data_IF_175614998856
#
_entry.id   IF_175614998856
#
_cell.length_a   1.000
_cell.length_b   1.000
_cell.length_c   1.000
_cell.angle_alpha   90.00
_cell.angle_beta   90.00
_cell.angle_gamma   90.00
#
_symmetry.space_group_name_H-M   'P 1'
#
loop_
_entity.id
_entity.type
_entity.pdbx_description
1 polymer ?
#
# COMPACT_ATOMS: atom_id res chain seq x y z
N UNK A 1 15.03 -19.76 83.12
CA UNK A 1 13.41 -18.96 83.23
C UNK A 1 13.76 -18.37 81.49
N UNK A 2 12.52 -19.01 80.77
CA UNK A 2 12.36 -18.64 79.30
C UNK A 2 11.62 -17.22 79.17
N UNK A 3 11.69 -16.83 78.07
CA UNK A 3 11.07 -15.93 77.31
C UNK A 3 11.57 -15.36 76.33
N UNK A 4 11.01 -16.73 74.84
CA UNK A 4 10.95 -16.49 73.75
C UNK A 4 10.31 -15.76 73.09
N UNK A 5 10.53 -14.09 72.50
CA UNK A 5 9.63 -13.16 72.37
C UNK A 5 9.03 -13.98 70.73
N UNK A 6 7.86 -14.31 70.08
CA UNK A 6 7.57 -14.49 69.41
C UNK A 6 6.45 -13.61 68.72
N UNK A 7 7.37 -12.81 67.61
CA UNK A 7 6.84 -12.01 67.05
C UNK A 7 5.91 -12.55 65.43
N UNK A 8 4.62 -12.68 65.81
CA UNK A 8 3.51 -13.16 64.90
C UNK A 8 3.41 -11.65 63.60
N UNK A 9 4.38 -11.89 62.78
CA UNK A 9 3.72 -11.00 61.48
C UNK A 9 2.46 -11.85 61.14
N UNK A 10 1.29 -10.78 60.93
CA UNK A 10 -0.22 -11.77 60.62
C UNK A 10 0.15 -10.85 58.98
N UNK A 11 0.47 -12.25 57.66
CA UNK A 11 0.07 -11.28 56.50
C UNK A 11 -0.88 -11.30 56.05
N UNK A 12 -2.23 -10.46 56.41
CA UNK A 12 -3.24 -9.99 55.98
C UNK A 12 -3.18 -10.19 54.33
N UNK A 13 -3.53 -10.88 53.57
CA UNK A 13 -3.58 -10.99 52.17
C UNK A 13 -4.44 -9.63 51.78
N UNK A 14 -4.13 -8.82 51.82
CA UNK A 14 -5.37 -7.87 50.94
C UNK A 14 -5.35 -8.22 49.67
N UNK A 15 -6.71 -9.08 49.37
CA UNK A 15 -7.40 -9.39 47.95
C UNK A 15 -7.14 -7.86 47.50
N UNK A 16 -6.27 -7.39 46.79
CA UNK A 16 -6.12 -6.23 45.44
C UNK A 16 -6.59 -7.11 44.23
N UNK A 17 -8.20 -7.45 44.36
CA UNK A 17 -8.52 -7.56 43.10
C UNK A 17 -8.33 -6.09 42.18
N UNK A 18 -7.06 -6.13 41.57
CA UNK A 18 -6.53 -5.42 40.48
C UNK A 18 -6.74 -6.39 39.47
N UNK A 19 -7.82 -6.08 38.40
CA UNK A 19 -8.04 -6.99 37.24
C UNK A 19 -6.74 -6.44 36.17
N UNK A 20 -5.77 -7.39 36.33
CA UNK A 20 -4.52 -7.66 35.56
C UNK A 20 -5.38 -7.87 33.86
N UNK A 21 -5.23 -6.95 33.68
CA UNK A 21 -5.32 -7.07 32.15
C UNK A 21 -4.29 -7.73 31.61
N UNK A 22 -4.30 -8.98 31.19
CA UNK A 22 -3.06 -9.78 30.52
C UNK A 22 -2.67 -9.25 29.40
N UNK A 23 -1.64 -8.14 29.30
CA UNK A 23 -1.19 -7.72 27.94
C UNK A 23 -1.20 -8.82 26.94
N UNK A 24 -2.22 -8.88 26.32
CA UNK A 24 -1.79 -10.08 25.03
C UNK A 24 -0.86 -9.67 24.35
N UNK A 25 0.21 -10.53 24.60
CA UNK A 25 1.69 -10.13 23.31
C UNK A 25 0.90 -10.62 21.97
N UNK A 26 0.47 -9.76 21.15
CA UNK A 26 -0.02 -9.84 20.10
C UNK A 26 1.58 -9.87 19.36
N UNK A 27 1.80 -11.35 18.88
CA UNK A 27 2.99 -11.22 17.85
C UNK A 27 3.04 -10.31 16.87
N UNK A 28 4.38 -9.69 16.57
CA UNK A 28 4.80 -8.88 15.48
C UNK A 28 4.25 -9.32 14.22
N UNK A 29 3.60 -8.12 13.58
CA UNK A 29 2.98 -8.28 12.36
C UNK A 29 3.99 -8.53 11.27
N UNK A 30 4.84 -8.62 11.52
CA UNK A 30 6.26 -8.32 10.58
C UNK A 30 7.58 -9.10 11.44
N UNK A 31 8.61 -9.47 10.62
CA UNK A 31 9.79 -10.43 10.96
C UNK A 31 11.11 -9.35 10.40
N UNK A 32 12.10 -8.79 11.01
CA UNK A 32 13.30 -8.55 10.21
C UNK A 32 14.13 -9.77 9.68
N UNK A 33 13.87 -9.50 8.85
CA UNK A 33 15.08 -10.37 7.74
C UNK A 33 16.18 -9.57 7.53
N UNK A 34 17.63 -10.23 7.44
CA UNK A 34 18.50 -9.95 6.95
C UNK A 34 18.46 -9.97 4.96
N UNK A 35 18.51 -8.09 4.77
CA UNK A 35 18.51 -7.69 3.92
C UNK A 35 18.96 -8.57 2.57
N UNK A 36 20.00 -9.41 2.63
CA UNK A 36 20.19 -10.26 1.10
C UNK A 36 19.96 -11.72 1.56
N UNK A 37 18.71 -12.17 2.66
CA UNK A 37 18.02 -13.13 2.77
C UNK A 37 16.81 -13.15 2.69
N UNK A 38 16.27 -11.74 2.05
CA UNK A 38 14.47 -11.52 1.72
C UNK A 38 14.23 -12.84 0.25
N UNK A 39 12.57 -13.10 0.66
CA UNK A 39 12.26 -14.09 -0.51
C UNK A 39 12.04 -13.22 -1.60
N UNK A 40 12.31 -12.63 -2.27
CA UNK A 40 12.55 -12.01 -3.30
C UNK A 40 14.04 -12.25 -4.15
N UNK A 41 14.97 -12.07 -3.96
CA UNK A 41 16.34 -13.14 -3.76
C UNK A 41 16.69 -14.00 -4.38
N UNK A 42 15.42 -14.91 -3.56
CA UNK A 42 15.86 -16.66 -4.12
C UNK A 42 15.21 -16.41 -5.49
N UNK A 43 14.93 -15.61 -6.40
CA UNK A 43 14.56 -15.12 -7.68
C UNK A 43 15.90 -15.31 -8.50
N UNK A 44 15.69 -16.45 -9.97
CA UNK A 44 16.47 -16.92 -10.52
C UNK A 44 17.52 -15.48 -11.54
N UNK A 45 16.12 -14.68 -11.49
CA UNK A 45 16.76 -13.45 -12.22
C UNK A 45 17.20 -11.96 -11.19
N UNK A 46 17.09 -12.61 -9.93
CA UNK A 46 17.82 -11.53 -8.84
C UNK A 46 18.98 -11.85 -8.24
N UNK A 47 19.40 -13.14 -8.99
CA UNK A 47 20.83 -14.30 -8.42
C UNK A 47 22.27 -12.86 -8.52
N UNK A 48 22.73 -12.81 -7.61
CA UNK A 48 23.85 -11.28 -7.79
C UNK A 48 23.61 -10.30 -7.64
N UNK A 49 22.50 -9.75 -7.79
CA UNK A 49 21.59 -8.51 -7.72
C UNK A 49 22.36 -7.75 -6.75
N UNK A 50 23.05 -6.28 -7.26
CA UNK A 50 23.29 -5.52 -6.14
C UNK A 50 22.38 -4.44 -6.00
N UNK A 51 21.86 -4.58 -4.57
CA UNK A 51 20.98 -4.07 -3.80
C UNK A 51 21.07 -2.19 -3.78
N UNK A 52 20.60 -1.61 -4.45
CA UNK A 52 20.06 -0.49 -4.00
C UNK A 52 19.29 0.18 -3.33
N UNK A 53 20.12 0.78 -2.52
CA UNK A 53 19.54 1.11 -1.40
C UNK A 53 19.16 2.53 -1.33
N UNK A 54 19.82 3.51 -1.89
CA UNK A 54 19.39 4.75 -2.16
C UNK A 54 18.82 5.05 -3.47
N UNK A 55 17.64 5.87 -3.40
CA UNK A 55 17.46 6.31 -5.16
C UNK A 55 18.44 7.57 -5.68
N UNK A 56 18.67 7.43 -6.89
CA UNK A 56 19.30 8.76 -7.63
C UNK A 56 19.01 9.96 -7.18
N UNK A 57 20.12 10.82 -7.30
CA UNK A 57 19.93 12.28 -6.49
C UNK A 57 19.09 12.79 -7.92
N UNK A 58 18.58 12.36 -9.28
CA UNK A 58 17.64 13.13 -9.91
C UNK A 58 16.21 12.89 -9.55
N UNK A 59 16.05 11.10 -9.60
CA UNK A 59 15.07 10.47 -8.34
C UNK A 59 14.37 11.47 -7.12
N UNK A 60 15.47 11.44 -6.34
CA UNK A 60 15.51 12.34 -5.01
C UNK A 60 14.72 14.11 -5.36
N UNK A 61 15.56 14.65 -6.40
CA UNK A 61 14.96 15.93 -7.02
C UNK A 61 13.72 15.98 -7.32
N UNK A 62 13.44 15.07 -7.98
CA UNK A 62 11.69 14.44 -8.84
C UNK A 62 11.09 14.77 -7.47
N UNK A 63 11.28 13.41 -6.63
CA UNK A 63 10.03 13.16 -4.81
C UNK A 63 10.24 14.54 -3.99
N UNK A 64 11.41 15.39 -3.85
CA UNK A 64 11.07 16.36 -2.93
C UNK A 64 10.80 17.70 -3.76
N UNK A 65 10.38 18.08 -5.07
CA UNK A 65 9.47 18.72 -5.98
C UNK A 65 8.29 18.68 -5.21
N UNK A 66 7.78 17.34 -5.74
CA UNK A 66 6.17 16.97 -5.23
C UNK A 66 6.16 16.87 -3.46
N UNK A 67 7.21 16.70 -2.72
CA UNK A 67 6.68 16.95 -1.44
C UNK A 67 7.31 18.28 -0.73
N UNK A 68 7.48 19.34 -1.39
CA UNK A 68 7.83 20.75 -0.92
C UNK A 68 6.84 21.75 -1.78
N UNK A 69 5.91 21.17 -2.81
CA UNK A 69 4.41 21.58 -2.89
C UNK A 69 3.50 21.24 -1.57
N UNK A 70 4.26 20.48 -0.27
CA UNK A 70 3.07 20.04 0.49
C UNK A 70 3.39 21.45 1.75
N UNK A 71 4.66 22.48 1.58
CA UNK A 71 4.98 23.05 2.51
C UNK A 71 3.51 24.62 2.23
N UNK A 72 2.58 24.41 1.39
CA UNK A 72 1.78 25.39 1.38
C UNK A 72 0.30 24.64 1.61
N UNK A 73 0.24 23.36 2.30
CA UNK A 73 -0.79 22.84 2.68
C UNK A 73 -1.02 22.96 3.88
N UNK A 74 -1.74 23.86 4.42
CA UNK A 74 -2.21 23.97 5.53
C UNK A 74 -3.86 23.13 5.99
N UNK A 75 -4.24 22.60 5.49
CA UNK A 75 -5.62 21.61 5.67
C UNK A 75 -5.35 20.57 5.31
N UNK A 76 -4.61 19.91 4.48
CA UNK A 76 -4.65 18.25 4.32
C UNK A 76 -3.20 17.64 4.44
N UNK A 77 -4.16 16.58 5.82
CA UNK A 77 -2.76 15.39 6.69
C UNK A 77 -2.29 14.43 5.80
N UNK A 78 -1.32 14.45 6.19
CA UNK A 78 -0.27 13.56 5.73
C UNK A 78 -0.71 11.96 6.34
N UNK A 79 -0.96 10.86 5.53
CA UNK A 79 -1.42 9.56 6.47
C UNK A 79 -0.55 8.54 6.82
N UNK A 80 -0.44 8.59 8.12
CA UNK A 80 0.90 7.74 9.03
C UNK A 80 1.10 6.44 9.10
N UNK A 81 1.47 5.76 9.21
CA UNK A 81 1.70 4.19 9.19
C UNK A 81 1.52 3.62 10.41
N UNK A 82 0.85 3.03 11.26
CA UNK A 82 1.26 2.56 12.29
C UNK A 82 2.10 1.35 12.57
N UNK A 83 3.10 1.86 12.32
CA UNK A 83 4.51 0.99 12.35
C UNK A 83 5.45 0.91 13.20
N UNK A 84 6.34 0.28 14.28
CA UNK A 84 7.29 0.63 15.42
C UNK A 84 8.51 1.89 14.74
N UNK A 85 8.53 2.68 15.63
CA UNK A 85 9.45 3.72 15.02
C UNK A 85 10.77 3.67 14.13
N UNK A 86 11.07 2.19 15.96
CA UNK A 86 12.80 1.84 15.85
C UNK A 86 13.11 1.12 14.31
N UNK A 87 11.83 0.15 13.68
CA UNK A 87 12.07 -0.55 12.54
C UNK A 87 12.70 -1.73 12.87
N UNK A 88 14.04 -2.16 12.02
CA UNK A 88 14.18 -3.65 11.85
C UNK A 88 16.05 -2.65 12.39
N UNK A 89 16.97 -3.73 12.94
CA UNK A 89 18.21 -3.11 13.12
C UNK A 89 19.11 -2.71 11.65
N UNK A 90 19.74 -2.88 11.12
CA UNK A 90 21.01 -1.92 10.30
C UNK A 90 21.19 -3.52 9.63
N UNK A 91 21.23 -3.75 8.75
CA UNK A 91 21.14 -4.59 7.93
C UNK A 91 19.97 -5.46 7.58
N UNK A 92 18.93 -4.96 8.21
CA UNK A 92 17.48 -5.85 7.87
C UNK A 92 16.61 -5.02 7.55
N UNK A 93 15.53 -5.53 6.86
CA UNK A 93 14.20 -5.25 6.51
C UNK A 93 12.91 -5.60 7.06
N UNK A 94 11.86 -4.93 7.59
CA UNK A 94 10.79 -5.76 8.01
C UNK A 94 9.83 -6.33 6.91
N UNK A 95 9.65 -7.97 7.13
CA UNK A 95 8.93 -8.61 5.71
C UNK A 95 7.40 -9.10 6.56
N UNK A 96 6.56 -8.54 6.19
CA UNK A 96 4.95 -8.95 6.64
C UNK A 96 5.31 -10.42 6.45
N UNK A 97 4.54 -11.26 8.07
CA UNK A 97 4.01 -11.77 8.40
C UNK A 97 2.38 -12.48 7.72
N UNK A 98 2.55 -13.08 6.49
CA UNK A 98 1.06 -13.30 6.01
C UNK A 98 0.36 -13.68 7.09
N UNK A 99 -0.98 -13.45 7.73
CA UNK A 99 -1.73 -14.27 8.51
C UNK A 99 -2.53 -15.49 7.77
N UNK A 100 -2.43 -15.73 6.18
CA UNK A 100 -2.99 -16.61 6.05
C UNK A 100 -2.19 -17.23 4.52
N UNK A 101 -1.40 -17.86 4.81
CA UNK A 101 -0.64 -18.38 3.80
C UNK A 101 -1.46 -18.99 2.63
N UNK A 102 -2.31 -19.38 2.77
CA UNK A 102 -3.50 -19.97 1.68
C UNK A 102 -4.30 -19.01 1.01
N UNK A 103 -4.05 -17.43 0.66
CA UNK A 103 -4.35 -16.75 -0.01
C UNK A 103 -3.83 -17.11 -1.50
N UNK A 104 -4.78 -17.76 -2.15
CA UNK A 104 -4.45 -17.20 -3.59
C UNK A 104 -5.08 -16.26 -4.39
N UNK A 105 -3.50 -15.45 -4.56
CA UNK A 105 -3.74 -14.03 -5.16
C UNK A 105 -5.13 -13.64 -6.02
N UNK A 106 -5.92 -13.31 -5.89
CA UNK A 106 -7.38 -13.28 -7.19
C UNK A 106 -6.58 -12.11 -7.51
N UNK A 107 -6.70 -11.99 -8.88
CA UNK A 107 -5.78 -11.55 -9.62
C UNK A 107 -6.74 -10.32 -10.12
N UNK A 108 -6.73 -8.83 -9.75
CA UNK A 108 -7.01 -8.10 -9.85
C UNK A 108 -6.86 -7.63 -11.30
N UNK A 109 -8.08 -7.59 -12.12
CA UNK A 109 -7.94 -7.45 -13.53
C UNK A 109 -8.70 -5.76 -13.67
N UNK A 110 -7.98 -4.50 -13.53
CA UNK A 110 -8.12 -2.92 -14.32
C UNK A 110 -8.25 -3.25 -15.77
N UNK A 111 -7.46 -3.80 -16.59
CA UNK A 111 -7.02 -3.95 -17.73
C UNK A 111 -6.93 -4.71 -18.94
N UNK A 112 -7.75 -5.45 -19.11
CA UNK A 112 -7.69 -6.41 -20.36
C UNK A 112 -8.81 -5.80 -21.34
N UNK A 113 -8.30 -5.79 -22.36
CA UNK A 113 -9.14 -5.46 -23.56
C UNK A 113 -9.72 -7.07 -23.80
N UNK A 114 -11.46 -7.01 -23.35
CA UNK A 114 -12.56 -7.78 -23.20
C UNK A 114 -12.26 -8.91 -22.12
N UNK A 115 -11.48 -9.24 -21.39
CA UNK A 115 -11.77 -9.90 -20.38
C UNK A 115 -11.85 -9.51 -19.30
N UNK A 116 -12.93 -9.03 -18.60
CA UNK A 116 -12.98 -8.39 -17.24
C UNK A 116 -13.29 -9.35 -16.30
N UNK A 117 -13.18 -9.91 -14.93
CA UNK A 117 -13.44 -10.55 -13.68
C UNK A 117 -14.40 -10.35 -13.50
N UNK A 118 -15.74 -11.28 -13.48
CA UNK A 118 -16.76 -11.25 -12.83
C UNK A 118 -16.90 -10.58 -11.29
N UNK A 119 -17.51 -9.29 -11.15
CA UNK A 119 -17.24 -8.82 -9.43
C UNK A 119 -16.28 -8.13 -9.41
N UNK A 120 -15.50 -7.65 -10.30
CA UNK A 120 -14.79 -6.64 -9.77
C UNK A 120 -14.74 -5.70 -10.93
N UNK A 121 -14.74 -4.50 -10.50
CA UNK A 121 -15.03 -3.14 -10.68
C UNK A 121 -13.81 -2.08 -10.61
N UNK A 122 -13.83 -1.48 -11.81
CA UNK A 122 -12.90 -0.29 -11.41
C UNK A 122 -13.75 1.13 -12.14
N UNK A 123 -12.78 2.16 -11.04
CA UNK A 123 -13.07 3.83 -11.88
C UNK A 123 -11.48 4.46 -11.69
N UNK A 124 -11.25 4.64 -12.36
CA UNK A 124 -9.62 5.31 -12.95
C UNK A 124 -9.82 5.90 -14.31
N UNK A 125 -8.22 6.03 -14.36
CA UNK A 125 -7.67 7.17 -15.48
C UNK A 125 -6.36 6.29 -16.20
N UNK A 126 -6.61 6.20 -17.26
CA UNK A 126 -5.51 5.66 -18.08
C UNK A 126 -5.02 6.19 -19.12
N UNK A 127 -3.25 6.31 -19.68
CA UNK A 127 -3.07 6.65 -20.66
C UNK A 127 -3.24 6.15 -21.71
N UNK A 128 -3.70 7.25 -23.38
CA UNK A 128 -4.20 7.12 -24.40
C UNK A 128 -3.31 7.11 -25.19
N UNK A 129 -2.35 7.87 -25.01
CA UNK A 129 -0.98 8.36 -25.87
C UNK A 129 0.02 7.23 -26.10
N UNK A 130 0.49 7.11 -27.44
CA UNK A 130 1.39 6.02 -27.75
C UNK A 130 2.84 5.89 -27.07
N UNK A 131 3.35 7.29 -26.46
CA UNK A 131 4.43 7.52 -26.09
C UNK A 131 4.82 6.76 -24.47
N UNK A 132 5.84 5.97 -24.79
CA UNK A 132 5.76 5.13 -22.84
C UNK A 132 6.35 5.86 -21.69
N UNK A 133 5.71 5.72 -20.65
CA UNK A 133 5.65 6.51 -19.11
C UNK A 133 6.28 5.43 -18.63
N UNK A 134 7.22 6.01 -17.81
CA UNK A 134 8.64 5.71 -17.42
C UNK A 134 8.50 5.80 -15.84
N UNK A 135 7.40 6.31 -15.59
CA UNK A 135 7.14 6.43 -13.80
C UNK A 135 5.55 7.22 -13.64
N UNK A 136 5.16 6.96 -12.48
CA UNK A 136 3.75 7.29 -12.40
C UNK A 136 4.09 7.66 -10.74
N UNK A 137 3.57 8.82 -10.13
CA UNK A 137 3.35 9.47 -8.91
C UNK A 137 1.92 10.22 -8.91
N UNK A 138 1.37 9.23 -7.50
CA UNK A 138 -0.09 10.26 -6.69
C UNK A 138 0.43 10.85 -5.58
N UNK A 139 -0.73 11.69 -5.19
CA UNK A 139 -1.29 11.76 -3.59
C UNK A 139 -2.47 11.35 -3.79
N UNK A 140 -2.56 9.89 -3.02
CA UNK A 140 -4.30 8.91 -2.82
C UNK A 140 -4.25 9.11 -1.60
N UNK A 141 -5.70 9.52 -1.60
CA UNK A 141 -6.63 9.41 -0.26
C UNK A 141 -6.35 8.08 0.20
N UNK A 142 -6.62 8.07 1.96
CA UNK A 142 -6.46 7.00 2.35
C UNK A 142 -7.77 6.68 2.89
N UNK A 143 -8.53 5.34 2.17
CA UNK A 143 -10.24 5.15 2.87
C UNK A 143 -10.22 3.85 3.42
N UNK A 144 -11.17 3.79 4.25
CA UNK A 144 -11.06 2.05 5.04
C UNK A 144 -12.70 2.44 4.87
N UNK A 145 -12.98 1.65 3.72
CA UNK A 145 -14.19 1.24 2.98
C UNK A 145 -14.79 -0.58 3.70
N UNK A 146 -15.89 -0.52 4.03
CA UNK A 146 -16.68 -1.35 4.31
C UNK A 146 -16.32 -2.68 3.50
N UNK A 147 -15.90 -3.65 3.54
CA UNK A 147 -15.63 -4.76 2.61
C UNK A 147 -16.09 -6.21 3.25
N UNK A 148 -17.20 -7.00 2.35
CA UNK A 148 -17.71 -8.49 3.05
C UNK A 148 -16.40 -9.44 3.12
N UNK A 149 -16.66 -10.72 3.36
CA UNK A 149 -16.19 -11.79 3.08
C UNK A 149 -16.09 -12.07 1.84
N UNK A 150 -14.92 -12.36 1.09
CA UNK A 150 -14.53 -12.36 -0.47
C UNK A 150 -14.57 -11.32 -1.06
N UNK A 151 -14.62 -10.15 -0.34
CA UNK A 151 -14.72 -8.68 -0.76
C UNK A 151 -13.73 -8.23 -0.88
N UNK A 152 -12.55 -7.01 -1.33
CA UNK A 152 -11.46 -5.74 -1.70
C UNK A 152 -12.10 -4.66 -2.48
N UNK A 153 -11.49 -3.79 -1.42
CA UNK A 153 -11.03 -2.75 -2.06
C UNK A 153 -9.71 -1.68 -2.06
N UNK A 154 -9.47 -1.41 -3.15
CA UNK A 154 -7.51 -0.99 -3.77
C UNK A 154 -7.82 0.60 -4.25
N UNK A 155 -7.09 1.34 -3.76
CA UNK A 155 -6.26 2.95 -4.70
C UNK A 155 -4.95 2.81 -5.01
N UNK A 156 -4.47 2.70 -6.44
CA UNK A 156 -3.65 2.20 -6.63
C UNK A 156 -2.86 3.00 -8.10
N UNK A 157 -2.00 3.07 -8.06
CA UNK A 157 -1.02 3.35 -9.25
C UNK A 157 -0.67 2.71 -9.79
N UNK A 158 -0.13 2.30 -10.91
CA UNK A 158 0.29 1.26 -12.03
C UNK A 158 1.10 1.76 -13.33
N UNK A 159 1.99 0.91 -13.63
CA UNK A 159 2.40 1.01 -15.07
C UNK A 159 2.48 -0.51 -15.18
N UNK A 160 1.47 -0.29 -16.63
CA UNK A 160 0.90 -1.54 -17.60
C UNK A 160 2.13 -1.46 -18.70
N UNK A 161 2.68 -3.00 -19.51
CA UNK A 161 2.84 -3.16 -19.90
C UNK A 161 2.65 -4.06 -21.09
N UNK A 162 1.82 -4.62 -22.40
CA UNK A 162 1.25 -5.37 -22.88
C UNK A 162 1.98 -5.95 -24.49
N UNK A 163 2.80 -6.78 -24.30
CA UNK A 163 3.54 -7.22 -25.85
C UNK A 163 2.70 -8.60 -26.30
N UNK A 164 2.39 -8.98 -27.29
CA UNK A 164 2.56 -10.38 -27.62
C UNK A 164 2.24 -11.35 -26.51
N UNK A 165 0.44 -10.55 -25.93
CA UNK A 165 0.02 -11.50 -25.13
C UNK A 165 0.97 -11.30 -23.72
N UNK A 166 2.15 -11.01 -23.76
CA UNK A 166 2.69 -10.98 -22.64
C UNK A 166 2.16 -9.53 -21.59
N UNK A 167 1.55 -9.90 -20.60
CA UNK A 167 1.47 -8.87 -19.73
C UNK A 167 2.58 -8.56 -18.26
N UNK A 168 3.22 -7.47 -18.21
CA UNK A 168 3.79 -7.00 -17.47
C UNK A 168 3.08 -5.83 -16.67
N UNK A 169 2.88 -5.76 -15.10
CA UNK A 169 2.33 -4.96 -14.74
C UNK A 169 2.68 -4.51 -13.34
N UNK A 170 3.12 -3.45 -12.86
CA UNK A 170 3.75 -2.99 -11.23
C UNK A 170 2.71 -2.17 -10.93
N UNK A 171 1.90 -2.16 -9.54
CA UNK A 171 0.83 -1.95 -9.23
C UNK A 171 1.54 -1.30 -7.65
N UNK A 172 0.73 0.12 -7.03
CA UNK A 172 1.27 0.29 -5.74
C UNK A 172 0.43 1.27 -5.32
N UNK A 173 0.01 0.96 -3.88
CA UNK A 173 -0.56 2.07 -3.45
C UNK A 173 -1.42 1.17 -2.33
N UNK A 174 -2.59 1.42 -2.00
CA UNK A 174 -3.17 0.56 -0.24
C UNK A 174 -4.43 -0.34 -1.01
N UNK A 175 -4.78 -1.42 0.19
CA UNK A 175 -5.82 -2.30 -0.09
C UNK A 175 -6.59 -2.53 1.67
N UNK A 176 -8.01 -2.25 1.06
CA UNK A 176 -8.69 -2.88 2.37
C UNK A 176 -9.18 -4.75 1.86
N UNK A 177 -8.08 -5.39 2.43
CA UNK A 177 -8.42 -7.33 1.65
C UNK A 177 -8.27 -8.06 3.21
N UNK A 178 -9.74 -8.49 3.43
CA UNK A 178 -9.29 -9.19 4.77
C UNK A 178 -9.28 -10.59 4.39
N UNK A 179 -9.14 -11.01 3.53
CA UNK A 179 -8.27 -12.41 2.88
C UNK A 179 -6.96 -12.70 2.89
N UNK A 180 -6.36 -11.46 2.04
CA UNK A 180 -5.02 -11.24 2.42
C UNK A 180 -3.83 -10.72 3.49
N UNK A 181 -4.70 -9.75 4.25
CA UNK A 181 -4.26 -9.52 5.92
C UNK A 181 -5.07 -9.68 7.36
N UNK A 182 -6.43 -10.59 6.98
CA UNK A 182 -7.21 -10.86 8.40
C UNK A 182 -7.61 -9.81 8.99
N UNK A 183 -7.76 -8.32 8.68
CA UNK A 183 -8.44 -7.71 8.92
C UNK A 183 -8.87 -6.53 8.06
N UNK A 184 -9.88 -5.74 8.36
CA UNK A 184 -10.56 -4.26 7.11
C UNK A 184 -9.73 -3.35 7.40
N UNK A 185 -8.05 -3.02 7.97
CA UNK A 185 -7.44 -1.85 7.71
C UNK A 185 -7.19 -1.55 6.09
N UNK A 186 -6.92 -0.13 5.59
CA UNK A 186 -6.17 0.21 4.78
C UNK A 186 -4.88 -0.40 5.30
N UNK A 187 -4.10 -1.47 4.07
CA UNK A 187 -2.35 -1.81 4.56
C UNK A 187 -1.84 -1.35 2.98
N UNK A 188 -0.82 -1.04 3.10
CA UNK A 188 0.08 -0.35 1.98
C UNK A 188 0.50 -2.08 1.15
N UNK A 189 -0.12 -1.48 0.04
CA UNK A 189 0.06 -2.83 -0.63
C UNK A 189 0.39 -2.59 -2.67
N UNK A 190 1.49 -3.97 -2.76
CA UNK A 190 1.87 -4.01 -4.29
C UNK A 190 1.06 -4.87 -4.79
N UNK A 191 0.88 -5.04 -6.22
CA UNK A 191 0.85 -6.50 -7.17
C UNK A 191 1.48 -5.93 -7.88
N UNK A 192 2.08 -7.68 -8.31
CA UNK A 192 2.95 -7.57 -9.86
C UNK A 192 2.94 -8.82 -10.45
N UNK A 193 2.87 -8.75 -11.65
CA UNK A 193 2.64 -9.68 -12.54
C UNK A 193 4.28 -9.74 -13.84
N UNK A 194 4.95 -10.96 -14.10
CA UNK A 194 5.69 -10.86 -15.25
C UNK A 194 5.86 -11.39 -16.26
N UNK A 195 4.38 -11.98 -15.94
CA UNK A 195 4.39 -12.45 -17.80
C UNK A 195 2.89 -12.74 -18.12
N UNK A 196 1.98 -13.40 -16.99
CA UNK A 196 0.65 -13.45 -17.33
C UNK A 196 -0.17 -12.75 -15.75
N UNK A 197 -1.20 -12.15 -15.73
CA UNK A 197 -1.73 -11.88 -14.69
C UNK A 197 -2.03 -13.03 -13.37
N UNK A 198 -2.41 -14.00 -13.79
CA UNK A 198 -2.51 -15.51 -13.01
C UNK A 198 -0.79 -15.96 -12.78
N UNK A 199 0.39 -15.39 -12.53
CA UNK A 199 1.29 -15.51 -12.22
C UNK A 199 1.78 -14.20 -11.79
N UNK A 200 0.72 -13.51 -11.36
CA UNK A 200 1.15 -12.27 -10.29
C UNK A 200 0.88 -12.67 -9.05
N UNK A 201 0.72 -11.45 -7.94
CA UNK A 201 1.31 -11.99 -6.51
C UNK A 201 1.04 -10.96 -5.35
N UNK A 202 0.45 -10.40 -4.44
CA UNK A 202 1.04 -9.33 -3.60
C UNK A 202 1.80 -9.38 -2.93
N UNK A 203 2.58 -7.92 -2.71
CA UNK A 203 2.90 -7.98 -1.66
C UNK A 203 4.88 -9.17 -1.70
N UNK A 204 5.46 -9.48 -0.35
CA UNK A 204 6.41 -10.17 -0.72
C UNK A 204 5.44 -11.71 -0.89
N UNK A 205 5.01 -12.04 -1.15
CA UNK A 205 4.30 -13.91 -1.84
C UNK A 205 4.99 -13.46 -3.15
N UNK A 206 5.17 -12.77 -3.78
CA UNK A 206 6.17 -12.76 -5.12
C UNK A 206 7.49 -12.20 -5.09
N UNK A 207 8.35 -13.16 -5.68
CA UNK A 207 9.60 -12.77 -5.52
C UNK A 207 10.08 -12.05 -6.56
N UNK A 208 10.36 -10.58 -6.63
CA UNK A 208 10.45 -10.02 -7.75
C UNK A 208 10.96 -8.45 -7.61
N UNK A 209 10.75 -8.06 -6.27
CA UNK A 209 11.53 -6.98 -5.78
C UNK A 209 12.25 -6.97 -4.20
N UNK A 210 13.06 -6.02 -3.87
CA UNK A 210 14.19 -6.07 -3.04
C UNK A 210 13.38 -4.78 -1.91
N UNK A 211 13.40 -4.91 -1.05
CA UNK A 211 12.57 -4.25 0.41
C UNK A 211 13.99 -3.44 0.87
N UNK A 212 14.31 -1.82 0.87
CA UNK A 212 15.63 -1.45 1.34
C UNK A 212 15.08 -0.61 2.56
N UNK A 213 13.90 -0.46 2.80
CA UNK A 213 13.51 0.73 3.94
C UNK A 213 13.48 -0.60 5.34
N UNK A 214 13.90 0.05 5.91
CA UNK A 214 14.07 -0.47 7.63
C UNK A 214 13.49 -0.41 8.27
N UNK A 215 12.01 0.75 8.03
CA UNK A 215 10.75 0.90 8.80
C UNK A 215 9.64 0.22 8.30
N UNK A 216 9.56 0.94 6.88
CA UNK A 216 8.07 0.17 6.38
C UNK A 216 8.02 -1.15 5.37
N UNK A 217 6.95 -1.11 5.66
CA UNK A 217 6.87 -2.58 4.87
C UNK A 217 5.84 -2.81 4.04
N UNK A 218 5.85 -3.36 3.04
CA UNK A 218 4.35 -4.11 2.49
C UNK A 218 3.58 -5.05 3.44
N UNK A 219 2.32 -4.25 3.29
CA UNK A 219 1.48 -4.94 4.38
C UNK A 219 1.41 -3.69 5.46
N UNK A 220 1.63 -2.86 5.64
CA UNK A 220 1.63 -1.90 6.70
C UNK A 220 0.73 -1.18 7.04
N UNK A 221 -0.20 -1.22 8.16
CA UNK A 221 -1.72 -0.29 8.05
C UNK A 221 -1.41 0.79 8.65
N UNK A 222 -2.28 1.86 7.68
CA UNK A 222 -2.55 3.58 7.84
C UNK A 222 -3.14 3.63 9.76
N UNK A 223 -2.37 4.61 10.49
CA UNK A 223 -3.20 4.71 11.38
C UNK A 223 -4.21 5.90 11.57
N UNK A 224 -4.12 6.69 10.34
CA UNK A 224 -5.10 7.76 10.47
C UNK A 224 -6.11 7.45 8.90
N UNK A 225 -7.18 7.53 8.81
CA UNK A 225 -8.00 7.29 7.39
C UNK A 225 -9.11 8.76 7.32
N UNK A 226 -9.14 8.97 5.73
CA UNK A 226 -10.26 9.84 5.32
C UNK A 226 -11.46 9.55 5.66
N UNK A 227 -12.58 10.78 6.09
CA UNK A 227 -13.99 10.48 6.18
C UNK A 227 -14.49 11.39 5.15
N UNK A 228 -15.32 11.16 4.60
CA UNK A 228 -16.37 11.42 3.73
C UNK A 228 -16.87 12.61 4.17
N UNK A 229 -16.77 13.76 3.49
CA UNK A 229 -17.00 15.74 4.10
C UNK A 229 -16.38 15.78 5.43
N UNK A 230 -15.44 14.79 5.65
CA UNK A 230 -15.13 15.21 6.98
C UNK A 230 -12.94 15.19 6.73
N UNK A 231 -12.42 14.90 7.70
CA UNK A 231 -10.65 14.86 7.49
C UNK A 231 -10.38 14.06 6.57
N UNK A 232 -9.13 14.60 5.71
CA UNK A 232 -8.92 13.88 4.67
C UNK A 232 -7.49 13.46 5.17
N UNK A 233 -6.97 12.49 4.58
CA UNK A 233 -5.70 11.97 4.83
C UNK A 233 -5.11 11.20 3.45
N UNK A 234 -4.25 11.80 3.19
CA UNK A 234 -3.21 11.36 1.71
C UNK A 234 -1.94 10.99 2.09
N UNK A 235 -1.83 9.88 0.80
CA UNK A 235 -0.16 9.20 1.11
C UNK A 235 1.04 9.49 -0.55
N UNK A 236 1.51 9.68 -0.38
CA UNK A 236 1.98 9.58 -1.75
C UNK A 236 2.72 8.40 -1.95
N UNK A 237 2.88 8.27 -3.31
CA UNK A 237 2.98 7.05 -3.97
C UNK A 237 3.43 7.42 -5.15
N UNK A 238 4.83 6.59 -5.71
CA UNK A 238 5.46 6.65 -6.98
C UNK A 238 6.40 5.11 -6.99
N UNK A 239 6.01 5.09 -8.50
CA UNK A 239 6.24 4.26 -9.67
C UNK A 239 7.74 4.77 -10.28
N UNK A 240 9.01 4.37 -10.30
CA UNK A 240 9.73 5.19 -11.01
C UNK A 240 11.11 3.96 -11.47
N UNK A 241 11.15 4.27 -13.20
CA UNK A 241 11.64 3.67 -13.93
C UNK A 241 12.84 4.03 -14.37
N UNK A 242 14.17 3.49 -13.69
CA UNK A 242 15.57 3.65 -13.40
C UNK A 242 16.52 3.94 -14.74
N UNK A 243 15.83 4.26 -16.29
CA UNK A 243 16.29 4.89 -17.11
C UNK A 243 16.78 5.86 -17.57
N UNK A 244 18.08 5.92 -17.78
CA UNK A 244 18.85 7.66 -17.66
C UNK A 244 18.46 8.41 -18.38
N UNK A 245 17.22 8.88 -19.30
CA UNK A 245 16.55 10.04 -19.76
C UNK A 245 16.53 10.86 -18.39
N UNK A 246 16.04 12.51 -19.23
CA UNK A 246 15.96 13.75 -18.06
C UNK A 246 14.38 13.33 -17.18
N UNK A 247 14.69 12.83 -16.10
CA UNK A 247 13.30 12.72 -15.25
C UNK A 247 12.29 13.59 -14.82
N UNK A 248 12.18 14.73 -15.97
CA UNK A 248 11.12 15.31 -16.27
C UNK A 248 9.96 15.25 -15.46
N UNK A 249 9.18 15.74 -14.35
CA UNK A 249 8.00 15.21 -14.09
C UNK A 249 6.95 15.98 -15.42
N UNK A 250 5.96 15.43 -15.81
CA UNK A 250 5.18 16.23 -16.49
C UNK A 250 3.60 15.76 -16.05
N UNK A 251 2.55 16.51 -16.25
CA UNK A 251 1.62 16.64 -15.67
C UNK A 251 0.58 15.52 -16.03
N UNK A 252 -0.43 15.03 -16.22
CA UNK A 252 -1.33 14.43 -16.66
C UNK A 252 -2.51 15.17 -17.25
N UNK A 253 -2.17 15.67 -18.41
CA UNK A 253 -2.63 16.26 -19.59
C UNK A 253 -4.32 15.21 -19.52
N UNK A 254 -5.30 16.02 -19.46
CA UNK A 254 -6.60 15.49 -19.14
C UNK A 254 -7.48 14.90 -20.90
N UNK A 255 -6.57 15.70 -21.73
CA UNK A 255 -6.72 15.01 -23.50
C UNK A 255 -5.88 13.77 -23.57
N UNK A 256 -5.12 13.64 -22.93
CA UNK A 256 -4.43 12.58 -23.08
C UNK A 256 -4.49 11.32 -22.55
N UNK A 257 -5.76 11.27 -21.64
CA UNK A 257 -5.78 9.92 -20.62
C UNK A 257 -7.52 9.94 -21.29
N UNK A 258 -8.00 8.61 -20.85
CA UNK A 258 -9.06 7.90 -20.91
C UNK A 258 -9.24 7.22 -19.86
N UNK A 259 -10.68 7.75 -19.38
CA UNK A 259 -11.53 6.92 -18.33
C UNK A 259 -11.94 5.39 -18.57
N UNK A 260 -11.24 4.87 -17.65
CA UNK A 260 -11.44 3.21 -17.39
C UNK A 260 -12.49 3.33 -16.40
N UNK A 261 -13.90 2.96 -16.64
CA UNK A 261 -15.16 2.62 -15.75
C UNK A 261 -15.74 1.48 -16.56
N UNK A 262 -15.91 0.94 -15.69
CA UNK A 262 -16.86 -0.59 -16.29
C UNK A 262 -18.31 -0.53 -16.02
N UNK A 263 -18.54 -0.04 -14.80
CA UNK A 263 -20.35 0.40 -14.60
C UNK A 263 -20.88 1.83 -14.42
N UNK A 264 -20.39 2.97 -15.29
CA UNK A 264 -21.07 4.11 -14.81
C UNK A 264 -22.14 4.53 -14.26
N UNK A 265 -22.95 3.51 -13.81
CA UNK A 265 -24.33 3.94 -12.70
C UNK A 265 -23.65 4.08 -11.38
N UNK A 266 -22.32 3.17 -11.05
CA UNK A 266 -21.94 3.25 -10.08
C UNK A 266 -20.60 3.73 -9.17
N UNK A 267 -19.85 3.23 -10.31
CA UNK A 267 -18.58 4.34 -10.29
C UNK A 267 -18.42 5.47 -11.32
N UNK A 268 -17.75 6.25 -11.06
CA UNK A 268 -17.53 7.38 -11.48
C UNK A 268 -15.97 7.74 -11.38
N UNK A 269 -15.45 8.75 -12.56
CA UNK A 269 -14.07 9.72 -12.44
C UNK A 269 -14.32 10.76 -12.80
N UNK A 270 -14.39 11.89 -11.68
CA UNK A 270 -14.19 13.07 -12.29
C UNK A 270 -12.71 14.16 -11.85
N UNK A 271 -12.54 14.67 -13.67
CA UNK A 271 -11.48 15.36 -13.75
C UNK A 271 -11.57 16.92 -13.18
N UNK A 272 -10.67 16.80 -11.80
CA UNK A 272 -10.96 18.84 -11.43
C UNK A 272 -9.91 19.56 -11.92
N UNK A 273 -8.81 19.38 -13.04
CA UNK A 273 -7.90 19.87 -13.14
C UNK A 273 -6.90 20.10 -11.98
N UNK A 274 -6.53 21.50 -12.13
CA UNK A 274 -6.54 22.36 -10.82
C UNK A 274 -7.30 22.47 -9.99
N UNK A 275 -7.30 21.73 -8.85
CA UNK A 275 -7.96 21.74 -7.82
C UNK A 275 -7.41 22.44 -6.71
N UNK A 276 -7.56 23.91 -6.44
CA UNK A 276 -6.71 24.72 -5.58
C UNK A 276 -5.00 24.35 -5.28
N UNK A 277 -4.31 24.15 -4.44
CA UNK A 277 -2.98 24.03 -4.30
C UNK A 277 -2.62 22.80 -5.31
N UNK A 278 -3.34 21.97 -5.29
CA UNK A 278 -3.21 20.32 -5.86
C UNK A 278 -2.96 20.60 -7.64
N UNK A 279 -2.03 19.96 -7.74
CA UNK A 279 -1.99 19.66 -9.33
C UNK A 279 -3.08 18.95 -10.00
N UNK A 280 -2.49 18.68 -11.00
CA UNK A 280 -3.79 17.66 -11.79
C UNK A 280 -4.22 16.69 -11.11
N UNK A 281 -5.79 16.75 -10.38
CA UNK A 281 -6.35 16.11 -9.59
C UNK A 281 -7.56 15.66 -10.40
N UNK A 282 -7.97 14.45 -10.11
CA UNK A 282 -9.48 13.25 -10.34
C UNK A 282 -9.91 12.71 -9.22
N UNK A 283 -11.18 12.77 -8.65
CA UNK A 283 -11.69 12.16 -7.95
C UNK A 283 -12.13 10.47 -8.77
N UNK A 284 -12.43 9.67 -7.73
CA UNK A 284 -12.78 8.47 -8.78
C UNK A 284 -13.18 7.31 -7.05
N UNK A 285 -13.99 6.61 -7.65
CA UNK A 285 -14.64 5.55 -6.88
C UNK A 285 -15.70 5.20 -7.10
N UNK A 286 -16.45 4.52 -6.69
CA UNK A 286 -18.04 3.84 -5.52
C UNK A 286 -18.35 3.58 -4.98
N UNK A 287 -19.35 2.86 -5.14
CA UNK A 287 -20.33 2.26 -6.08
C UNK A 287 -22.13 3.66 -5.76
N UNK A 288 -21.59 5.17 -5.38
CA UNK A 288 -22.30 6.05 -5.69
C UNK A 288 -23.65 6.46 -6.84
N UNK A 289 -24.56 6.10 -6.50
CA UNK A 289 -26.01 5.41 -7.77
C UNK A 289 -26.51 4.87 -7.46
N UNK A 290 -27.64 4.56 -8.55
CA UNK A 290 -28.60 3.68 -8.27
C UNK A 290 -28.02 2.46 -8.88
N UNK A 291 -27.28 1.49 -7.85
CA UNK A 291 -26.32 0.38 -8.25
C UNK A 291 -27.59 -0.95 -8.05
N UNK A 292 -28.50 -1.06 -8.15
CA UNK A 292 -29.48 -1.78 -8.18
C UNK A 292 -29.89 -2.28 -9.62
N UNK A 293 -29.45 -3.17 -10.52
CA UNK A 293 -29.62 -3.89 -11.48
C UNK A 293 -28.69 -5.32 -11.58
#
# INVERSE_FOLDING_TARGET
MTSLLLLIFSFSLICFHGKSQSVKYQEPEFECVDIYNQPSLHHPRLQNHQIQKTPSDEVLAMLSRETTSQNLLNDEAIAEFDIPEKGCPKGQVPIHKPRNFNYTAKPFHSISNGNRTIGQHVAGIRKIEAIPWRGASAWISVYQPKVHKGQFSMALIGLKTENNCKLNTIQFGWAVDPGLYGDNLPRLTTYWSPNKLHDGCFNVLCKGFVQVDKRLFLGAPFSNISVLGGAQFHTFLAINQYVTTDYKNVDIDSNKVGEDIDIRKCYNVNYLDNFGTNQQTFTFGGPGGLCDV
#
